data_IF_158713697470
#
_entry.id   IF_158713697470
#
_cell.length_a   1.000
_cell.length_b   1.000
_cell.length_c   1.000
_cell.angle_alpha   90.00
_cell.angle_beta   90.00
_cell.angle_gamma   90.00
#
_symmetry.space_group_name_H-M   'P 1'
#
loop_
_entity.id
_entity.type
_entity.pdbx_description
1 polymer ?
#
# COMPACT_ATOMS: atom_id res chain seq x y z
N UNK A 1 -17.68 1.69 -4.96
CA UNK A 1 -16.61 1.28 -4.06
C UNK A 1 -15.26 0.60 -5.79
N UNK A 2 -13.89 1.25 -5.09
CA UNK A 2 -12.72 0.77 -5.86
C UNK A 2 -12.56 -0.51 -6.00
N UNK A 3 -12.18 -1.20 -7.18
CA UNK A 3 -11.76 -2.36 -7.20
C UNK A 3 -11.10 -3.01 -5.67
N UNK A 4 -10.36 -2.37 -5.80
CA UNK A 4 -9.23 -2.00 -4.83
C UNK A 4 -10.27 -2.67 -3.47
N UNK A 5 -10.75 -1.35 -2.91
CA UNK A 5 -11.71 -1.31 -1.55
C UNK A 5 -12.57 -2.92 -1.50
N UNK A 6 -13.05 -3.40 -2.58
CA UNK A 6 -13.83 -4.56 -2.66
C UNK A 6 -13.02 -5.79 -2.05
N UNK A 7 -11.61 -5.89 -2.86
CA UNK A 7 -10.78 -6.97 -2.71
C UNK A 7 -10.44 -6.98 -0.88
N UNK A 8 -9.65 -5.60 -0.68
CA UNK A 8 -9.39 -5.47 0.70
C UNK A 8 -10.64 -5.91 1.71
N UNK A 9 -12.08 -5.26 1.59
CA UNK A 9 -12.96 -5.94 2.08
C UNK A 9 -13.32 -7.40 2.01
N UNK A 10 -13.31 -8.14 1.15
CA UNK A 10 -13.34 -9.38 0.93
C UNK A 10 -12.60 -10.24 1.46
N UNK A 11 -11.41 -9.69 2.56
CA UNK A 11 -10.45 -10.61 3.23
C UNK A 11 -11.07 -11.05 4.14
N UNK A 12 -11.29 -12.58 4.38
CA UNK A 12 -12.36 -12.68 5.43
C UNK A 12 -11.11 -12.93 6.67
N UNK A 13 -10.68 -11.83 8.01
CA UNK A 13 -10.61 -11.76 8.94
C UNK A 13 -11.44 -10.73 10.26
N UNK A 14 -12.11 -11.21 11.18
CA UNK A 14 -12.57 -10.73 11.99
C UNK A 14 -11.65 -9.64 12.81
N UNK A 15 -10.42 -10.62 12.77
CA UNK A 15 -9.35 -9.68 13.83
C UNK A 15 -8.70 -8.43 13.45
N UNK A 16 -8.79 -7.97 11.77
CA UNK A 16 -7.69 -7.39 10.98
C UNK A 16 -8.88 -6.55 10.39
N UNK A 17 -10.23 -6.22 10.44
CA UNK A 17 -10.73 -5.00 10.12
C UNK A 17 -10.29 -3.22 10.35
N UNK A 18 -9.28 -3.15 11.19
CA UNK A 18 -8.93 -2.27 11.17
C UNK A 18 -7.73 -2.21 10.29
N UNK A 19 -6.88 -2.80 10.17
CA UNK A 19 -5.72 -2.68 8.99
C UNK A 19 -6.35 -2.73 7.45
N UNK A 20 -7.19 -3.32 7.25
CA UNK A 20 -8.20 -2.66 6.32
C UNK A 20 -8.14 -1.73 6.03
N UNK A 21 -8.95 -1.13 7.16
CA UNK A 21 -9.49 0.64 6.80
C UNK A 21 -8.41 1.30 7.20
N UNK A 22 -7.23 1.09 7.65
CA UNK A 22 -5.77 1.81 8.13
C UNK A 22 -5.18 1.61 6.52
N UNK A 23 -4.83 0.83 5.83
CA UNK A 23 -4.56 0.62 4.57
C UNK A 23 -5.14 1.39 3.57
N UNK A 24 -6.83 1.44 3.24
CA UNK A 24 -7.61 2.22 2.45
C UNK A 24 -7.49 3.26 2.97
N UNK A 25 -7.29 3.91 3.84
CA UNK A 25 -6.97 5.36 3.81
C UNK A 25 -5.82 5.76 3.94
N UNK A 26 -4.63 5.27 4.06
CA UNK A 26 -3.14 5.62 3.62
C UNK A 26 -3.32 5.35 2.36
N UNK A 27 -3.41 4.66 2.03
CA UNK A 27 -3.61 4.77 0.13
C UNK A 27 -4.62 5.77 -0.66
N UNK A 28 -5.34 6.52 -0.05
CA UNK A 28 -6.35 7.30 -0.17
C UNK A 28 -5.92 9.15 0.22
N UNK A 29 -5.02 8.37 1.24
CA UNK A 29 -4.11 9.78 1.57
C UNK A 29 -3.03 10.14 0.61
N UNK A 30 -2.21 9.06 0.64
CA UNK A 30 -1.49 9.29 -0.37
C UNK A 30 -1.57 9.39 -1.63
N UNK A 31 -2.55 9.09 -2.55
CA UNK A 31 -3.08 9.05 -3.93
C UNK A 31 -3.64 10.98 -3.78
N UNK A 32 -3.65 11.84 -2.65
CA UNK A 32 -3.77 13.09 -2.34
C UNK A 32 -2.70 13.81 -2.44
N UNK A 33 -1.24 13.57 -2.04
CA UNK A 33 -0.27 13.84 -1.84
C UNK A 33 0.44 14.61 -2.59
N UNK A 34 1.38 15.86 -2.30
CA UNK A 34 1.54 16.83 -3.62
C UNK A 34 2.82 16.24 -4.63
N UNK A 35 3.30 15.42 -3.31
CA UNK A 35 4.58 14.85 -4.26
C UNK A 35 4.16 13.63 -5.36
N UNK A 36 4.54 13.88 -6.29
CA UNK A 36 4.29 12.93 -7.78
C UNK A 36 4.66 11.20 -7.53
N UNK A 37 5.86 11.45 -6.78
CA UNK A 37 6.42 10.18 -6.36
C UNK A 37 5.28 9.82 -4.83
N UNK A 38 4.92 10.15 -4.38
CA UNK A 38 3.99 9.63 -3.37
C UNK A 38 3.25 8.61 -3.89
N UNK A 39 2.28 9.81 -4.61
CA UNK A 39 0.97 9.61 -5.72
C UNK A 39 0.94 8.43 -6.29
N UNK A 40 2.24 8.51 -7.05
CA UNK A 40 2.87 7.46 -8.07
C UNK A 40 2.83 5.83 -7.23
N UNK A 41 3.46 5.99 -6.02
CA UNK A 41 3.81 4.71 -5.43
C UNK A 41 1.74 4.19 -4.71
N UNK A 42 1.29 5.25 -4.30
CA UNK A 42 0.21 4.81 -4.12
C UNK A 42 -0.95 4.35 -5.29
N UNK A 43 -1.04 4.83 -6.19
CA UNK A 43 -1.33 4.05 -7.71
C UNK A 43 -1.20 2.21 -8.01
N UNK A 44 0.59 2.78 -7.66
CA UNK A 44 0.85 1.70 -8.07
C UNK A 44 0.32 -0.07 -6.80
N UNK A 45 0.20 0.79 -5.54
CA UNK A 45 0.27 -0.33 -4.74
C UNK A 45 -1.49 -0.59 -4.72
N UNK A 46 -2.64 0.14 -5.23
CA UNK A 46 -4.13 -0.13 -5.61
C UNK A 46 -4.11 -1.27 -7.02
N UNK A 47 -2.99 -0.28 -8.12
CA UNK A 47 -3.29 -1.28 -9.15
C UNK A 47 -2.48 -2.49 -8.89
N UNK A 48 -1.68 -3.07 -8.31
CA UNK A 48 -0.76 -4.43 -7.85
C UNK A 48 -1.95 -5.47 -6.88
N UNK A 49 -2.63 -4.77 -6.17
CA UNK A 49 -3.47 -5.56 -5.38
C UNK A 49 -5.05 -6.02 -5.98
N UNK A 50 -5.28 -4.56 -6.97
CA UNK A 50 -6.38 -5.34 -8.18
C UNK A 50 -6.09 -6.30 -9.33
N UNK A 51 -4.66 -6.15 -9.34
CA UNK A 51 -3.82 -7.27 -10.36
C UNK A 51 -3.84 -8.79 -9.61
N UNK A 52 -3.79 -8.81 -8.16
CA UNK A 52 -4.07 -9.85 -7.46
C UNK A 52 -5.36 -10.20 -7.37
N UNK A 53 -5.80 -9.65 -7.00
CA UNK A 53 -7.47 -10.12 -6.80
C UNK A 53 -7.80 -10.60 -8.09
N UNK A 54 -6.94 -9.87 -9.55
CA UNK A 54 -8.29 -10.81 -10.89
C UNK A 54 -6.88 -12.01 -10.60
N UNK A 55 -6.09 -12.45 -10.27
CA UNK A 55 -5.03 -12.95 -10.65
C UNK A 55 -4.06 -13.35 -11.29
N UNK A 56 -4.19 -12.04 -12.01
CA UNK A 56 -3.33 -11.19 -13.04
C UNK A 56 -1.87 -10.85 -12.48
N UNK A 57 -1.40 -10.98 -10.91
CA UNK A 57 -0.64 -11.27 -10.23
C UNK A 57 -0.65 -12.34 -8.98
N UNK A 58 0.22 -12.68 -9.11
CA UNK A 58 0.80 -14.00 -7.86
C UNK A 58 0.94 -13.37 -6.79
N UNK A 59 0.43 -13.73 -5.55
CA UNK A 59 0.94 -13.91 -4.38
C UNK A 59 2.29 -13.35 -4.24
N UNK A 60 3.43 -14.05 -4.75
CA UNK A 60 4.67 -14.03 -4.56
C UNK A 60 5.22 -13.12 -4.97
N UNK A 61 4.60 -12.88 -6.59
CA UNK A 61 4.98 -11.58 -7.52
C UNK A 61 4.42 -10.27 -6.31
N UNK A 62 3.78 -10.23 -6.07
CA UNK A 62 2.40 -9.26 -5.92
C UNK A 62 3.52 -8.65 -4.15
N UNK A 63 3.92 -9.37 -3.39
CA UNK A 63 4.57 -9.59 -2.62
C UNK A 63 6.29 -8.77 -2.76
N UNK A 64 6.84 -9.59 -3.81
CA UNK A 64 8.09 -8.77 -4.09
C UNK A 64 7.95 -7.05 -4.91
N UNK A 65 6.87 -6.88 -5.84
CA UNK A 65 6.41 -5.74 -5.61
C UNK A 65 6.29 -4.54 -4.79
N UNK A 66 5.41 -5.19 -3.53
CA UNK A 66 5.45 -4.08 -2.03
C UNK A 66 6.74 -3.83 -1.37
N UNK A 67 7.74 -5.08 -1.37
CA UNK A 67 8.92 -4.74 -0.76
C UNK A 67 9.88 -4.02 -1.64
N UNK A 68 9.88 -3.87 -2.32
CA UNK A 68 10.31 -3.69 -3.80
C UNK A 68 10.20 -1.58 -3.54
N UNK A 69 8.90 -1.62 -3.50
CA UNK A 69 8.40 -0.40 -2.82
C UNK A 69 8.74 0.33 -1.87
N UNK A 70 8.48 -0.53 -0.53
CA UNK A 70 8.92 0.02 0.81
C UNK A 70 9.97 0.55 0.49
N UNK A 71 11.18 -0.14 0.27
CA UNK A 71 12.65 -0.26 0.23
C UNK A 71 13.13 1.55 -0.64
N UNK A 72 12.01 1.01 -2.05
CA UNK A 72 12.27 2.88 -2.57
C UNK A 72 11.98 4.18 -1.84
N UNK A 73 10.55 3.87 -1.01
CA UNK A 73 10.09 4.70 -0.58
C UNK A 73 11.11 5.49 1.03
N UNK A 74 11.70 4.20 1.32
CA UNK A 74 12.47 4.74 2.66
C UNK A 74 13.74 5.46 1.80
N UNK A 75 14.52 5.07 1.10
CA UNK A 75 15.55 5.61 0.16
C UNK A 75 14.89 7.41 -0.06
N UNK A 76 13.84 7.57 -1.21
CA UNK A 76 13.20 8.59 -1.20
C UNK A 76 12.87 9.72 -0.22
N UNK A 77 12.38 8.90 1.00
CA UNK A 77 12.06 10.45 1.93
C UNK A 77 13.45 10.99 2.57
N UNK A 78 14.59 10.19 2.00
CA UNK A 78 15.58 11.44 2.16
C UNK A 78 15.85 12.74 0.90
N UNK A 79 14.81 12.55 0.00
CA UNK A 79 15.67 13.59 -1.38
C UNK A 79 14.08 14.70 -0.77
N UNK A 80 13.17 14.25 -0.14
CA UNK A 80 12.15 14.70 -0.23
C UNK A 80 11.38 16.25 0.42
N UNK A 81 11.26 17.25 0.13
CA UNK A 81 10.74 18.37 1.05
C UNK A 81 9.85 17.58 2.35
N UNK A 82 10.19 18.15 3.38
CA UNK A 82 9.45 18.19 4.89
C UNK A 82 8.10 17.23 4.32
N UNK A 83 7.26 18.14 4.12
CA UNK A 83 5.75 17.82 3.95
C UNK A 83 5.61 16.22 3.40
N UNK A 84 6.16 16.06 1.89
CA UNK A 84 6.12 14.98 0.86
C UNK A 84 7.22 13.92 2.36
N UNK A 85 8.13 14.51 2.87
CA UNK A 85 8.67 13.34 3.40
C UNK A 85 7.76 12.85 4.27
N UNK A 86 7.04 13.44 5.38
CA UNK A 86 6.39 12.74 6.22
C UNK A 86 5.23 11.61 5.25
N UNK A 87 4.84 11.92 4.93
CA UNK A 87 3.99 11.08 3.80
C UNK A 87 4.11 9.96 2.89
N UNK A 88 5.90 10.15 2.83
CA UNK A 88 6.00 8.79 1.90
C UNK A 88 7.01 8.09 3.18
N UNK A 89 7.24 8.60 4.83
CA UNK A 89 7.56 8.06 5.66
C UNK A 89 6.51 7.23 6.03
N UNK A 90 4.63 7.90 6.24
CA UNK A 90 3.78 7.35 6.54
C UNK A 90 3.50 6.44 5.36
N UNK A 91 3.73 6.49 4.33
CA UNK A 91 3.52 5.27 3.22
C UNK A 91 4.31 4.20 3.42
N UNK A 92 5.85 4.27 3.77
CA UNK A 92 6.60 2.88 3.92
C UNK A 92 6.37 2.46 5.18
N UNK A 93 5.77 3.15 6.69
CA UNK A 93 5.66 2.52 7.51
C UNK A 93 4.43 1.39 7.35
N UNK A 94 3.38 2.24 7.10
CA UNK A 94 2.15 2.04 6.57
C UNK A 94 2.12 0.21 5.72
N UNK A 95 3.04 0.62 4.61
CA UNK A 95 3.55 -0.25 3.78
C UNK A 95 3.58 -1.55 4.71
N UNK A 96 4.89 -1.57 5.46
CA UNK A 96 5.27 -2.54 6.56
C UNK A 96 4.01 -3.32 6.88
N UNK A 97 3.49 -2.15 7.92
CA UNK A 97 2.63 -2.63 9.26
C UNK A 97 1.56 -3.10 8.98
N UNK A 98 0.74 -2.59 7.47
CA UNK A 98 -0.46 -3.04 7.13
C UNK A 98 -0.44 -4.15 6.08
N UNK A 99 0.65 -4.60 5.06
CA UNK A 99 0.55 -5.12 3.95
C UNK A 99 1.69 -5.78 4.42
N UNK A 100 2.80 -5.91 4.72
CA UNK A 100 3.92 -6.97 5.10
C UNK A 100 3.76 -7.71 6.34
N UNK A 101 3.46 -7.18 7.42
CA UNK A 101 3.08 -8.47 8.83
C UNK A 101 1.35 -8.38 8.51
N UNK A 102 0.84 -7.72 8.52
CA UNK A 102 -0.83 -7.92 8.84
C UNK A 102 -1.69 -8.58 7.03
N UNK A 103 -1.51 -8.34 5.97
CA UNK A 103 -1.98 -8.63 4.78
C UNK A 103 -1.89 -10.30 4.10
N UNK A 104 -0.34 -10.00 4.14
CA UNK A 104 0.22 -11.58 3.66
C UNK A 104 0.48 -12.71 4.53
N UNK A 105 -0.17 -12.11 6.00
CA UNK A 105 -0.52 -13.27 6.43
C UNK A 105 -1.70 -14.02 5.98
N UNK A 106 -2.32 -13.22 5.59
CA UNK A 106 -3.92 -13.49 4.94
C UNK A 106 -3.85 -14.53 3.38
N UNK A 107 -2.89 -14.28 2.79
CA UNK A 107 -3.09 -15.09 1.43
C UNK A 107 -1.39 -15.45 1.70
#
# INVERSE_FOLDING_TARGET
MSKFTDFIDGIVDEGKTLAKTELKQLVRDAKKDQSDFVRLQAENLERWTVMLSEGDLTAKGYKKLVQKMEVLTQLEVIKLKVRAKASAQRLAEGIQRLVVDSLFALI
#
